data_IF_322474580419
#
_entry.id   IF_322474580419
#
_cell.length_a   1.000
_cell.length_b   1.000
_cell.length_c   1.000
_cell.angle_alpha   90.00
_cell.angle_beta   90.00
_cell.angle_gamma   90.00
#
_symmetry.space_group_name_H-M   'P 1'
#
loop_
_entity.id
_entity.type
_entity.pdbx_description
1 polymer ?
#
# COMPACT_ATOMS: atom_id res chain seq x y z
N UNK A 1 19.53 6.32 -10.67
CA UNK A 1 19.67 6.50 -9.10
C UNK A 1 18.50 5.68 -8.48
N UNK A 2 18.75 4.90 -6.94
CA UNK A 2 17.89 4.52 -6.55
C UNK A 2 17.16 5.38 -5.61
N UNK A 3 15.88 5.17 -5.86
CA UNK A 3 15.00 6.24 -4.93
C UNK A 3 15.06 5.86 -3.76
N UNK A 4 15.54 4.99 -2.71
CA UNK A 4 15.65 4.69 -1.64
C UNK A 4 17.14 4.80 -1.21
N UNK A 5 18.06 5.60 -1.80
CA UNK A 5 19.42 5.41 -1.84
C UNK A 5 19.58 5.87 0.06
N UNK A 6 19.24 6.76 0.14
CA UNK A 6 19.29 7.45 1.71
C UNK A 6 19.06 6.11 2.57
N UNK A 7 17.69 5.83 2.65
CA UNK A 7 17.03 4.63 3.58
C UNK A 7 18.14 3.39 3.32
N UNK A 8 18.80 3.05 2.62
CA UNK A 8 19.01 2.08 1.93
C UNK A 8 20.69 2.30 2.41
N UNK A 9 21.48 3.79 2.45
CA UNK A 9 22.31 3.87 3.15
C UNK A 9 22.43 3.65 4.69
N UNK A 10 21.22 4.35 5.13
CA UNK A 10 20.89 3.96 6.74
C UNK A 10 20.38 2.76 6.94
N UNK A 11 20.34 1.33 6.37
CA UNK A 11 20.58 0.35 6.67
C UNK A 11 21.65 -0.31 6.17
N UNK A 12 22.13 0.03 5.52
CA UNK A 12 23.83 -0.63 5.23
C UNK A 12 24.57 -0.16 6.66
N UNK A 13 24.89 1.03 6.99
CA UNK A 13 25.36 1.51 8.32
C UNK A 13 24.85 0.67 9.28
N UNK A 14 23.83 0.52 9.88
CA UNK A 14 23.34 -0.30 10.69
C UNK A 14 23.99 -1.98 10.63
N UNK A 15 24.00 -2.41 9.50
CA UNK A 15 24.34 -3.47 9.26
C UNK A 15 25.78 -3.82 9.39
N UNK A 16 26.36 -2.55 8.98
CA UNK A 16 28.11 -2.72 9.34
C UNK A 16 28.46 -2.89 10.77
N UNK A 17 27.41 -1.93 11.20
CA UNK A 17 27.80 -1.75 12.98
C UNK A 17 27.51 -2.91 13.67
N UNK A 18 26.28 -3.75 13.20
CA UNK A 18 25.83 -4.73 13.98
C UNK A 18 27.55 -5.79 14.08
N UNK A 19 27.77 -6.34 12.73
CA UNK A 19 28.79 -6.77 11.96
C UNK A 19 30.32 -6.01 12.91
N UNK A 20 30.46 -5.57 12.53
CA UNK A 20 31.87 -4.61 13.34
C UNK A 20 32.12 -5.00 14.54
N UNK A 21 30.81 -4.81 15.51
CA UNK A 21 30.92 -4.66 16.97
C UNK A 21 30.58 -6.44 17.44
N UNK A 22 29.70 -7.00 16.57
CA UNK A 22 29.51 -8.16 17.36
C UNK A 22 28.17 -7.94 18.34
N UNK A 23 27.49 -7.02 18.14
CA UNK A 23 26.58 -6.63 19.00
C UNK A 23 25.33 -7.18 18.42
N UNK A 24 24.65 -7.32 20.13
CA UNK A 24 22.97 -7.37 19.49
C UNK A 24 22.11 -5.91 19.10
N UNK A 25 21.63 -5.78 18.03
CA UNK A 25 20.95 -4.36 17.62
C UNK A 25 19.61 -4.67 16.98
N UNK A 26 18.98 -4.02 17.31
CA UNK A 26 17.42 -4.10 16.45
C UNK A 26 17.45 -2.46 15.63
N UNK A 27 16.69 -2.78 14.88
CA UNK A 27 16.19 -1.64 13.33
C UNK A 27 14.47 -2.49 13.63
N UNK A 28 13.37 -1.34 13.62
CA UNK A 28 12.61 -1.30 13.54
C UNK A 28 12.02 -0.49 11.99
N UNK A 29 11.60 -0.75 10.92
CA UNK A 29 11.15 -0.35 9.68
C UNK A 29 9.60 0.00 9.37
N UNK A 30 9.20 0.89 10.30
CA UNK A 30 7.44 1.41 9.66
C UNK A 30 7.24 2.30 8.69
N UNK A 31 6.13 2.36 8.13
CA UNK A 31 5.51 2.85 6.81
C UNK A 31 4.26 1.95 6.30
N UNK A 32 3.78 3.04 5.02
CA UNK A 32 2.19 2.94 4.46
C UNK A 32 2.86 0.97 3.62
N UNK A 33 1.66 0.67 3.64
CA UNK A 33 1.58 -0.58 2.13
C UNK A 33 2.04 -0.01 1.28
N UNK A 34 3.30 -0.85 0.28
CA UNK A 34 3.78 -0.18 -0.81
C UNK A 34 4.93 1.06 -0.76
N UNK A 35 5.27 1.28 0.54
CA UNK A 35 6.34 2.46 0.58
C UNK A 35 7.89 1.70 0.10
N UNK A 36 8.18 0.34 0.30
CA UNK A 36 9.15 -0.33 -0.43
C UNK A 36 10.28 -0.73 0.94
N UNK A 37 9.28 -0.83 2.23
CA UNK A 37 10.15 -1.41 3.49
C UNK A 37 11.32 -2.76 3.25
N UNK A 38 10.32 -3.80 2.61
CA UNK A 38 11.33 -5.09 2.26
C UNK A 38 11.81 -4.96 1.19
N UNK A 39 11.81 -3.94 0.10
CA UNK A 39 12.42 -3.66 -1.43
C UNK A 39 13.84 -3.36 -0.56
N UNK A 40 13.97 -2.21 -0.02
CA UNK A 40 14.99 -1.46 0.54
C UNK A 40 15.88 -2.45 1.22
N UNK A 41 15.76 -3.01 1.87
CA UNK A 41 16.17 -4.14 3.46
C UNK A 41 16.92 -5.08 2.10
N UNK A 42 16.15 -5.67 1.50
CA UNK A 42 16.79 -6.40 0.14
C UNK A 42 17.96 -5.74 -0.43
N UNK A 43 17.80 -4.34 -1.22
CA UNK A 43 18.75 -4.21 -1.62
C UNK A 43 19.97 -3.76 -0.86
N UNK A 44 20.05 -3.49 0.36
CA UNK A 44 20.78 -3.34 1.34
C UNK A 44 21.65 -4.75 1.32
N UNK A 45 20.99 -5.83 1.86
CA UNK A 45 21.60 -7.09 1.81
C UNK A 45 22.10 -7.30 0.46
N UNK A 46 21.81 -7.19 -0.49
CA UNK A 46 22.01 -7.34 -1.50
C UNK A 46 23.69 -6.46 -2.01
N UNK A 47 23.47 -5.83 -1.57
CA UNK A 47 24.59 -4.60 -1.80
C UNK A 47 26.07 -4.89 -1.15
N UNK A 48 25.52 -5.85 0.30
CA UNK A 48 26.39 -6.32 1.51
C UNK A 48 26.61 -7.54 1.19
N UNK A 49 26.60 -7.86 -0.15
CA UNK A 49 26.50 -9.57 -0.34
C UNK A 49 26.38 -10.77 0.51
N UNK A 50 25.35 -10.01 1.58
CA UNK A 50 24.46 -11.06 2.98
C UNK A 50 23.40 -11.70 2.49
N UNK A 51 23.92 -12.91 3.65
CA UNK A 51 22.22 -13.77 3.54
C UNK A 51 21.69 -13.25 4.25
N UNK A 52 20.75 -13.11 5.11
CA UNK A 52 20.04 -12.84 6.10
C UNK A 52 18.69 -14.29 6.34
N UNK A 53 18.52 -14.80 7.66
CA UNK A 53 17.56 -15.39 7.60
C UNK A 53 15.96 -14.80 7.74
N UNK A 54 15.49 -14.81 6.74
CA UNK A 54 13.56 -13.99 6.52
C UNK A 54 12.65 -14.92 7.33
N UNK A 55 11.81 -14.08 8.05
CA UNK A 55 10.90 -14.61 8.23
C UNK A 55 9.41 -13.54 8.14
N UNK A 56 8.43 -14.00 7.47
CA UNK A 56 7.11 -13.81 7.49
C UNK A 56 6.57 -13.51 8.86
N UNK A 57 6.13 -13.20 9.43
CA UNK A 57 5.16 -13.11 10.69
C UNK A 57 4.08 -13.14 10.32
N UNK A 58 3.43 -13.41 9.48
CA UNK A 58 1.70 -13.69 9.10
C UNK A 58 1.90 -15.32 9.23
N UNK A 59 2.92 -15.76 8.77
CA UNK A 59 3.31 -17.31 8.69
C UNK A 59 3.83 -17.81 10.26
N UNK A 60 3.84 -18.26 10.63
CA UNK A 60 4.24 -18.88 12.04
C UNK A 60 5.65 -19.24 11.59
N UNK A 61 6.72 -18.12 12.69
CA UNK A 61 8.20 -18.44 12.58
C UNK A 61 8.74 -19.49 12.61
N UNK A 62 9.40 -20.30 12.40
CA UNK A 62 9.89 -21.51 12.76
C UNK A 62 10.89 -20.88 13.48
N UNK A 63 10.75 -21.26 14.79
CA UNK A 63 11.66 -20.56 16.10
C UNK A 63 12.61 -21.35 16.43
N UNK A 64 12.96 -23.08 15.52
CA UNK A 64 14.55 -23.92 15.77
C UNK A 64 15.14 -23.39 14.49
N UNK A 65 14.73 -22.70 13.49
CA UNK A 65 16.28 -22.86 12.61
C UNK A 65 17.38 -21.78 12.97
N UNK A 66 17.27 -21.13 14.10
CA UNK A 66 18.26 -20.15 14.81
C UNK A 66 19.77 -20.85 15.03
N UNK A 67 20.50 -20.97 13.63
CA UNK A 67 21.69 -21.97 14.28
C UNK A 67 22.31 -20.44 14.78
N UNK A 68 23.69 -21.05 14.83
CA UNK A 68 24.98 -19.87 15.74
C UNK A 68 25.87 -19.35 14.71
N UNK A 69 25.61 -19.52 13.78
CA UNK A 69 26.33 -19.05 12.66
C UNK A 69 25.45 -17.73 11.76
N UNK A 70 23.67 -17.65 12.50
CA UNK A 70 22.93 -17.17 11.73
C UNK A 70 23.52 -15.24 12.14
N UNK A 71 23.72 -14.54 11.44
CA UNK A 71 24.17 -12.87 11.44
C UNK A 71 23.11 -12.01 11.49
N UNK A 72 21.99 -12.25 11.04
CA UNK A 72 21.25 -11.48 10.90
C UNK A 72 19.97 -11.86 10.65
N UNK A 73 18.68 -11.62 11.15
CA UNK A 73 17.18 -11.87 10.94
C UNK A 73 16.27 -10.69 10.61
N UNK A 74 15.44 -11.13 9.58
CA UNK A 74 14.54 -10.15 9.13
C UNK A 74 13.30 -10.84 9.79
N UNK A 75 12.47 -9.83 9.94
CA UNK A 75 10.61 -10.41 10.59
C UNK A 75 10.18 -9.04 10.13
N UNK A 76 9.39 -9.13 8.88
CA UNK A 76 8.32 -9.23 8.07
C UNK A 76 7.18 -9.46 8.53
N UNK A 77 6.19 -7.98 8.62
CA UNK A 77 5.00 -8.16 8.98
C UNK A 77 4.89 -8.13 10.80
N UNK A 78 5.85 -7.95 11.20
CA UNK A 78 5.92 -7.77 13.06
C UNK A 78 5.14 -7.78 13.46
N UNK A 79 4.13 -6.60 13.70
CA UNK A 79 2.89 -6.52 14.19
C UNK A 79 1.99 -7.09 14.34
N UNK A 80 1.57 -8.14 12.91
CA UNK A 80 0.75 -9.26 13.24
C UNK A 80 1.47 -10.38 14.08
N UNK A 81 2.82 -10.39 13.82
CA UNK A 81 3.70 -11.61 14.73
C UNK A 81 3.27 -11.48 16.53
N UNK A 82 3.91 -10.36 16.22
CA UNK A 82 3.27 -9.76 17.96
C UNK A 82 1.76 -9.75 18.56
N UNK A 83 1.19 -10.10 17.78
CA UNK A 83 -0.51 -10.05 18.16
C UNK A 83 -0.92 -11.58 18.05
N UNK A 84 0.29 -12.34 17.67
CA UNK A 84 -0.19 -13.48 17.58
C UNK A 84 0.55 -14.69 17.89
N UNK A 85 2.06 -14.57 18.65
CA UNK A 85 2.43 -15.08 18.95
C UNK A 85 3.67 -14.61 20.17
N UNK A 86 3.91 -15.74 21.06
CA UNK A 86 5.26 -15.29 21.88
C UNK A 86 5.87 -15.08 21.58
N UNK A 87 6.43 -13.99 20.93
CA UNK A 87 7.81 -13.70 20.04
C UNK A 87 9.28 -13.57 21.27
N UNK A 88 8.71 -13.65 22.71
CA UNK A 88 9.69 -13.51 23.71
C UNK A 88 10.90 -14.09 23.72
N UNK A 89 10.94 -15.34 23.51
CA UNK A 89 11.87 -16.52 23.56
C UNK A 89 12.70 -15.88 22.20
N UNK A 90 12.31 -16.02 21.51
CA UNK A 90 13.12 -15.59 20.23
C UNK A 90 13.75 -14.31 20.31
N UNK A 91 13.51 -13.46 20.68
CA UNK A 91 13.97 -12.24 20.74
C UNK A 91 15.25 -12.68 22.35
N UNK A 92 14.87 -13.13 22.85
CA UNK A 92 16.16 -13.54 23.83
C UNK A 92 17.11 -14.17 23.58
N UNK A 93 16.96 -14.88 22.26
CA UNK A 93 17.73 -16.55 21.68
C UNK A 93 19.20 -15.15 20.86
N UNK A 94 18.00 -14.47 19.91
CA UNK A 94 18.63 -13.66 18.82
C UNK A 94 19.83 -12.45 19.92
N UNK A 95 19.39 -11.89 20.87
CA UNK A 95 20.48 -11.42 22.01
C UNK A 95 21.61 -12.21 22.39
N UNK A 96 21.21 -13.76 23.01
CA UNK A 96 22.12 -14.64 23.25
C UNK A 96 23.26 -14.94 22.30
N UNK A 97 23.27 -14.88 21.01
CA UNK A 97 23.94 -14.85 19.46
C UNK A 97 24.25 -13.74 19.03
N UNK A 98 24.01 -12.50 19.55
CA UNK A 98 24.24 -11.58 19.40
C UNK A 98 24.14 -10.88 17.41
N UNK A 99 22.97 -11.53 17.30
CA UNK A 99 21.95 -11.31 15.94
C UNK A 99 21.92 -9.91 15.91
N UNK A 100 22.22 -9.78 14.94
CA UNK A 100 21.09 -8.40 13.84
C UNK A 100 20.15 -8.19 13.66
N UNK A 101 18.95 -7.65 14.01
CA UNK A 101 17.60 -7.92 13.98
C UNK A 101 17.06 -6.49 13.22
N UNK A 102 15.84 -7.22 11.76
CA UNK A 102 15.32 -6.22 11.12
C UNK A 102 13.56 -6.16 11.20
N UNK A 103 13.22 -5.55 11.92
CA UNK A 103 11.81 -5.60 12.09
C UNK A 103 10.47 -5.11 10.90
N UNK A 104 10.22 -5.24 10.19
CA UNK A 104 8.88 -4.52 9.18
C UNK A 104 7.81 -4.43 9.65
N UNK A 105 7.17 -3.56 9.81
CA UNK A 105 5.83 -3.49 10.01
C UNK A 105 4.66 -2.45 9.43
N UNK A 106 3.54 -2.47 8.82
CA UNK A 106 2.86 -1.21 8.43
C UNK A 106 2.39 -0.35 9.95
N UNK A 107 2.15 -0.82 11.31
CA UNK A 107 1.54 0.28 12.24
C UNK A 107 2.83 0.93 12.66
N UNK A 108 2.26 2.58 12.60
CA UNK A 108 3.47 3.53 13.15
C UNK A 108 3.83 3.19 14.69
N UNK A 109 2.43 2.80 15.53
CA UNK A 109 3.04 2.56 17.02
C UNK A 109 3.40 1.24 17.47
N UNK A 110 3.66 0.46 16.74
CA UNK A 110 3.98 -1.22 16.91
C UNK A 110 5.75 -0.65 17.96
N UNK A 111 5.53 -1.23 19.12
CA UNK A 111 6.81 -1.24 19.76
C UNK A 111 7.05 -2.81 20.42
N UNK A 112 8.19 -2.73 19.72
CA UNK A 112 8.83 -4.05 19.61
C UNK A 112 9.18 -4.42 21.23
N UNK A 113 9.28 -5.47 21.64
CA UNK A 113 9.45 -6.13 23.17
C UNK A 113 11.68 -5.72 23.43
N UNK A 114 12.01 -4.99 22.91
CA UNK A 114 13.41 -5.35 22.65
C UNK A 114 13.78 -3.52 21.77
N UNK A 115 14.72 -3.21 22.91
CA UNK A 115 15.43 -1.57 22.28
C UNK A 115 15.54 -1.99 20.99
N UNK A 116 15.26 -0.57 20.08
CA UNK A 116 15.08 -0.71 18.55
C UNK A 116 16.08 0.68 18.40
N UNK A 117 16.62 1.24 16.80
CA UNK A 117 16.21 1.95 16.24
C UNK A 117 15.19 2.00 15.55
N UNK A 118 14.52 3.42 15.49
CA UNK A 118 13.44 3.64 14.22
C UNK A 118 13.48 4.39 13.01
N UNK A 119 13.52 3.68 12.36
CA UNK A 119 13.00 4.08 10.99
C UNK A 119 11.69 4.36 10.34
N UNK A 120 11.42 5.76 9.71
CA UNK A 120 10.18 5.76 8.95
C UNK A 120 10.24 5.80 7.53
N UNK A 121 9.67 5.36 7.01
CA UNK A 121 9.79 4.96 5.13
C UNK A 121 8.68 5.60 4.90
N UNK A 122 8.57 7.15 4.39
CA UNK A 122 7.51 7.70 3.86
C UNK A 122 7.19 7.11 2.44
N UNK A 123 6.09 7.64 1.87
CA UNK A 123 5.48 6.74 0.35
C UNK A 123 6.52 7.70 -0.15
N UNK A 124 6.37 7.08 -1.32
CA UNK A 124 7.32 7.28 -2.81
C UNK A 124 5.99 8.67 -3.40
N UNK A 125 7.82 9.47 -3.96
CA UNK A 125 6.69 11.22 -4.66
C UNK A 125 6.76 10.83 -6.15
N UNK A 126 6.31 11.60 -6.73
CA UNK A 126 6.12 11.27 -8.23
C UNK A 126 7.77 10.58 -8.64
N UNK A 127 8.43 12.08 -8.71
CA UNK A 127 10.05 11.84 -8.99
C UNK A 127 10.67 10.73 -8.85
N UNK A 128 10.28 9.88 -7.22
CA UNK A 128 10.69 8.78 -6.89
C UNK A 128 10.29 7.46 -7.59
N UNK A 129 8.46 7.68 -7.55
CA UNK A 129 8.03 6.74 -8.78
C UNK A 129 8.13 6.82 -10.19
N UNK A 130 8.48 7.79 -10.68
CA UNK A 130 9.18 7.76 -12.11
C UNK A 130 10.50 7.14 -12.60
N UNK A 131 11.45 7.18 -11.10
CA UNK A 131 12.97 6.73 -11.29
C UNK A 131 12.38 5.26 -11.20
N UNK A 132 11.56 4.89 -10.37
CA UNK A 132 11.19 3.30 -9.84
C UNK A 132 10.70 2.99 -11.70
N UNK A 133 9.86 3.47 -12.26
CA UNK A 133 9.55 3.36 -13.33
C UNK A 133 10.49 2.60 -14.33
N UNK A 134 11.61 4.31 -14.48
CA UNK A 134 12.26 3.84 -15.45
C UNK A 134 13.48 2.64 -14.89
N UNK A 135 13.77 2.37 -13.75
CA UNK A 135 14.26 1.18 -13.57
C UNK A 135 13.59 -0.07 -13.66
N UNK A 136 12.44 0.05 -13.74
CA UNK A 136 11.43 -1.73 -14.46
C UNK A 136 11.48 -2.21 -15.55
N UNK A 137 11.98 -0.55 -16.72
CA UNK A 137 12.03 -0.51 -17.53
C UNK A 137 13.49 -0.87 -18.41
N UNK A 138 14.41 -1.06 -17.47
CA UNK A 138 16.02 -0.48 -18.30
C UNK A 138 15.81 0.90 -19.00
N UNK A 139 15.40 1.67 -18.55
CA UNK A 139 15.71 3.44 -19.35
C UNK A 139 16.23 4.11 -18.38
N UNK A 140 16.81 5.22 -19.20
CA UNK A 140 17.08 6.04 -18.64
C UNK A 140 16.67 7.49 -19.02
N UNK A 141 16.58 8.64 -17.68
CA UNK A 141 16.21 10.05 -18.33
C UNK A 141 16.73 10.01 -19.78
N UNK A 142 17.92 10.03 -20.21
CA UNK A 142 18.50 10.59 -21.33
C UNK A 142 18.23 9.90 -22.79
N UNK A 143 17.67 8.84 -22.57
CA UNK A 143 17.34 7.64 -23.58
C UNK A 143 15.36 7.78 -23.59
N UNK A 144 14.75 8.11 -23.19
CA UNK A 144 12.70 7.87 -23.20
C UNK A 144 12.70 9.78 -24.23
N UNK A 145 11.22 9.19 -24.93
CA UNK A 145 11.26 10.45 -25.84
C UNK A 145 10.09 10.83 -24.95
N UNK A 146 9.75 12.01 -25.31
CA UNK A 146 8.96 12.75 -25.12
C UNK A 146 7.67 12.63 -24.48
N UNK A 147 7.06 11.52 -25.49
CA UNK A 147 5.76 11.02 -25.26
C UNK A 147 5.56 9.83 -24.03
N UNK A 148 6.85 9.29 -23.89
CA UNK A 148 7.04 7.86 -23.17
C UNK A 148 6.68 8.80 -21.97
N UNK A 149 7.69 9.51 -21.51
CA UNK A 149 7.63 10.55 -20.38
C UNK A 149 6.72 10.80 -19.92
N UNK A 150 5.95 11.81 -20.27
CA UNK A 150 4.31 12.18 -20.12
C UNK A 150 3.42 11.29 -19.46
N UNK A 151 3.86 9.87 -20.72
CA UNK A 151 2.91 8.80 -20.04
C UNK A 151 3.02 8.38 -18.71
N UNK A 152 4.21 8.02 -18.45
CA UNK A 152 5.34 7.55 -17.01
C UNK A 152 4.70 8.90 -16.59
N UNK A 153 5.12 10.09 -16.21
CA UNK A 153 4.62 11.39 -15.41
C UNK A 153 2.75 11.29 -15.19
N UNK A 154 2.21 10.81 -15.75
CA UNK A 154 0.70 10.36 -16.11
C UNK A 154 0.31 9.28 -14.93
N UNK A 155 1.60 8.22 -15.43
CA UNK A 155 1.20 7.17 -14.47
C UNK A 155 1.47 7.34 -12.68
N UNK A 156 2.58 7.77 -12.77
CA UNK A 156 3.15 8.19 -11.46
C UNK A 156 2.02 9.11 -10.85
N UNK A 157 1.62 10.33 -11.22
CA UNK A 157 0.63 10.59 -10.79
C UNK A 157 -0.50 10.25 -9.99
N UNK A 158 -1.14 9.09 -10.62
CA UNK A 158 -1.85 8.26 -10.52
C UNK A 158 -1.89 7.62 -9.37
N UNK A 159 -0.93 6.87 -9.52
CA UNK A 159 -0.16 5.94 -8.01
C UNK A 159 0.17 6.27 -7.20
N UNK A 160 0.76 7.64 -7.15
CA UNK A 160 0.46 9.05 -6.11
C UNK A 160 -0.63 9.25 -5.41
N UNK A 161 -1.72 8.88 -5.94
CA UNK A 161 -2.76 9.28 -5.22
C UNK A 161 -3.48 8.03 -4.56
N UNK A 162 -2.78 6.83 -4.85
CA UNK A 162 -3.01 5.24 -4.32
C UNK A 162 -2.26 4.91 -3.09
N UNK A 163 -0.85 5.69 -3.16
CA UNK A 163 0.31 5.42 -2.06
C UNK A 163 0.74 4.22 -1.67
N UNK A 164 0.76 3.50 -3.24
CA UNK A 164 1.14 2.27 -3.35
C UNK A 164 2.11 1.84 -4.24
N UNK A 165 3.43 2.02 -4.70
CA UNK A 165 4.01 1.40 -5.39
C UNK A 165 4.15 0.30 -6.50
N UNK A 166 3.63 -0.84 -5.44
CA UNK A 166 3.55 -2.08 -5.94
C UNK A 166 2.63 -2.05 -7.35
N UNK A 167 1.86 -0.83 -7.35
CA UNK A 167 0.52 -1.27 -8.50
C UNK A 167 1.68 -0.88 -10.33
N UNK A 168 3.31 -0.37 -9.45
CA UNK A 168 3.72 -0.18 -10.77
C UNK A 168 4.32 -1.06 -11.57
N UNK A 169 3.73 -2.48 -11.04
CA UNK A 169 4.20 -3.77 -11.39
C UNK A 169 3.60 -4.39 -12.55
N UNK A 170 1.89 -4.08 -12.08
CA UNK A 170 0.85 -4.21 -13.06
C UNK A 170 0.70 -3.52 -14.30
N UNK A 171 0.99 -2.21 -13.89
CA UNK A 171 0.95 -1.39 -14.89
C UNK A 171 2.14 -1.41 -16.15
N UNK A 172 2.75 -1.72 -15.59
CA UNK A 172 4.08 -1.71 -16.67
C UNK A 172 4.65 -2.76 -16.83
N UNK A 173 3.91 -4.12 -16.91
CA UNK A 173 3.61 -5.28 -17.31
C UNK A 173 3.18 -5.66 -18.55
N UNK A 174 2.75 -4.33 -19.25
CA UNK A 174 2.03 -4.42 -19.98
C UNK A 174 3.08 -3.84 -21.53
N UNK A 175 2.34 -4.18 -22.95
CA UNK A 175 3.51 -3.82 -24.28
C UNK A 175 3.54 -2.64 -24.38
N UNK A 176 1.86 -1.93 -24.04
CA UNK A 176 1.53 -0.32 -24.34
C UNK A 176 1.96 0.08 -23.31
N UNK A 177 3.05 1.56 -23.57
CA UNK A 177 3.07 2.16 -22.28
C UNK A 177 2.35 3.60 -22.57
N UNK A 178 1.39 4.00 -23.64
CA UNK A 178 1.18 5.19 -23.81
C UNK A 178 0.13 6.14 -22.70
N UNK A 179 -0.23 7.01 -22.54
CA UNK A 179 -1.58 8.10 -21.84
C UNK A 179 -2.45 7.32 -22.27
N UNK A 180 -3.03 6.79 -23.02
CA UNK A 180 -4.10 5.89 -23.52
C UNK A 180 -4.24 4.86 -22.93
N UNK A 181 -3.23 4.04 -22.67
CA UNK A 181 -3.27 2.63 -22.27
C UNK A 181 -3.55 3.12 -20.68
N UNK A 182 -2.56 3.72 -20.15
CA UNK A 182 -2.63 3.92 -18.81
C UNK A 182 -4.07 4.70 -17.97
N UNK A 183 -4.58 5.57 -19.34
CA UNK A 183 -5.44 6.54 -18.83
C UNK A 183 -6.91 5.32 -18.70
N UNK A 184 -7.05 4.76 -19.46
CA UNK A 184 -7.88 3.61 -19.79
C UNK A 184 -8.05 2.72 -18.65
N UNK A 185 -6.72 2.23 -17.58
CA UNK A 185 -6.40 1.89 -16.31
C UNK A 185 -6.86 2.25 -15.60
N UNK A 186 -6.81 3.30 -16.06
CA UNK A 186 -7.39 4.52 -14.55
C UNK A 186 -8.93 5.35 -14.66
N UNK A 187 -9.31 5.06 -15.61
CA UNK A 187 -10.69 5.25 -16.30
C UNK A 187 -11.55 4.71 -15.49
N UNK A 188 -12.12 5.00 -14.24
CA UNK A 188 -13.23 4.73 -13.93
C UNK A 188 -13.56 3.33 -14.81
N UNK A 189 -13.65 1.98 -14.48
CA UNK A 189 -14.29 0.84 -14.14
C UNK A 189 -15.00 1.45 -12.82
N UNK A 190 -16.37 1.73 -12.91
CA UNK A 190 -17.06 1.89 -11.79
C UNK A 190 -16.68 0.56 -10.81
N UNK A 191 -15.84 0.49 -9.98
CA UNK A 191 -15.83 -0.48 -8.79
C UNK A 191 -16.74 -0.26 -7.70
N UNK A 192 -17.66 -0.27 -8.05
CA UNK A 192 -19.13 -0.23 -7.39
C UNK A 192 -19.93 -2.06 -7.53
N UNK A 193 -20.60 -1.87 -6.14
CA UNK A 193 -21.09 -3.10 -6.05
C UNK A 193 -22.36 -2.78 -6.24
N UNK A 194 -23.36 -3.98 -6.06
CA UNK A 194 -24.88 -3.83 -6.27
C UNK A 194 -25.92 -2.64 -5.47
N UNK A 195 -25.21 -3.27 -4.58
CA UNK A 195 -25.48 -1.70 -3.28
C UNK A 195 -25.10 -0.50 -3.56
N UNK A 196 -23.96 -0.26 -3.76
CA UNK A 196 -23.41 1.36 -4.13
C UNK A 196 -24.14 1.37 -5.11
N UNK A 197 -24.29 0.81 -6.33
CA UNK A 197 -25.22 0.82 -7.49
C UNK A 197 -26.54 1.42 -7.03
N UNK A 198 -27.47 0.89 -6.33
CA UNK A 198 -28.66 0.81 -6.17
C UNK A 198 -28.76 2.55 -4.92
N UNK A 199 -28.17 2.72 -3.92
CA UNK A 199 -27.59 3.84 -3.33
C UNK A 199 -27.51 5.17 -4.54
N UNK A 200 -26.47 5.14 -5.61
CA UNK A 200 -26.43 6.05 -6.52
C UNK A 200 -27.65 6.28 -6.92
N UNK A 201 -28.51 5.39 -7.76
CA UNK A 201 -29.63 5.25 -8.21
C UNK A 201 -30.42 6.50 -7.18
N UNK A 202 -30.71 6.04 -6.03
CA UNK A 202 -31.32 6.73 -5.08
C UNK A 202 -30.91 8.26 -5.14
N UNK A 203 -29.64 8.57 -4.93
CA UNK A 203 -29.41 9.80 -4.79
C UNK A 203 -29.87 10.37 -6.07
N UNK A 204 -29.69 10.10 -7.56
CA UNK A 204 -30.09 10.57 -8.75
C UNK A 204 -31.82 10.99 -8.77
N UNK A 205 -32.74 10.65 -7.44
CA UNK A 205 -33.89 10.43 -7.54
C UNK A 205 -34.15 12.40 -6.93
N UNK A 206 -32.74 12.34 -5.84
CA UNK A 206 -32.53 13.68 -5.14
C UNK A 206 -31.73 14.42 -5.22
N UNK A 207 -30.88 14.38 -5.92
CA UNK A 207 -30.16 15.41 -6.86
C UNK A 207 -28.71 15.72 -5.23
N UNK A 208 -29.35 15.97 -4.25
CA UNK A 208 -29.11 16.28 -2.90
C UNK A 208 -29.77 15.94 -1.84
N UNK A 209 -28.83 15.43 -0.74
CA UNK A 209 -29.80 15.00 0.35
C UNK A 209 -28.52 15.10 1.55
N UNK A 210 -29.62 14.24 2.96
CA UNK A 210 -28.23 14.03 4.13
C UNK A 210 -27.87 12.41 3.78
N UNK A 211 -27.11 12.21 4.29
CA UNK A 211 -26.56 10.88 5.02
C UNK A 211 -27.70 10.57 5.72
N UNK A 212 -28.32 10.61 6.88
CA UNK A 212 -28.89 10.46 7.43
C UNK A 212 -30.68 9.93 7.09
N UNK A 213 -31.02 11.01 5.84
CA UNK A 213 -31.70 10.42 4.57
C UNK A 213 -31.95 9.43 4.09
N UNK A 214 -30.72 8.99 3.48
CA UNK A 214 -29.89 7.75 2.71
C UNK A 214 -30.26 7.03 3.12
N UNK A 215 -29.80 6.77 4.81
CA UNK A 215 -29.89 5.97 5.48
C UNK A 215 -31.28 5.23 5.81
N UNK A 216 -32.22 6.23 5.94
CA UNK A 216 -33.40 5.29 6.21
C UNK A 216 -34.41 5.19 4.88
N UNK A 217 -34.14 6.07 3.94
CA UNK A 217 -34.26 5.10 2.30
C UNK A 217 -33.85 3.58 1.93
N UNK A 218 -32.58 3.44 2.42
CA UNK A 218 -32.27 2.42 2.19
C UNK A 218 -32.38 1.30 3.52
N UNK A 219 -32.41 1.69 4.15
CA UNK A 219 -33.27 0.48 5.25
C UNK A 219 -34.60 0.20 5.18
N UNK A 220 -35.12 1.36 4.22
CA UNK A 220 -36.64 0.84 4.11
C UNK A 220 -37.11 -0.43 2.42
N UNK A 221 -35.69 -0.23 1.99
CA UNK A 221 -35.41 -1.18 0.97
C UNK A 221 -34.59 -2.34 0.93
N UNK A 222 -33.76 -2.17 2.14
CA UNK A 222 -32.79 -3.22 1.99
C UNK A 222 -33.13 -4.02 3.95
N UNK A 223 -33.25 -4.95 4.29
CA UNK A 223 -33.66 -5.68 5.10
C UNK A 223 -32.72 -5.70 6.66
N UNK A 224 -31.55 -4.94 6.48
CA UNK A 224 -30.68 -5.53 7.57
C UNK A 224 -30.25 -4.08 7.80
N UNK A 225 -29.21 -4.77 9.38
CA UNK A 225 -29.04 -3.57 10.27
C UNK A 225 -27.75 -3.02 9.10
N UNK A 226 -27.59 -1.53 9.70
CA UNK A 226 -26.70 -0.45 8.62
C UNK A 226 -25.84 0.01 9.35
N UNK A 227 -24.27 -0.73 9.47
CA UNK A 227 -22.99 0.48 10.13
C UNK A 227 -22.60 0.77 8.61
N UNK A 228 -22.47 0.05 7.65
CA UNK A 228 -21.46 0.39 6.53
C UNK A 228 -22.36 1.96 4.72
N UNK A 229 -23.23 2.51 5.62
CA UNK A 229 -23.79 3.54 4.05
C UNK A 229 -22.72 5.05 4.18
N UNK A 230 -21.85 5.30 5.63
CA UNK A 230 -20.68 6.61 5.34
C UNK A 230 -19.43 5.96 4.80
N UNK A 231 -19.30 4.55 4.89
CA UNK A 231 -18.32 3.76 3.70
C UNK A 231 -18.19 3.51 2.57
N UNK A 232 -19.33 3.43 2.07
CA UNK A 232 -19.85 3.27 0.88
C UNK A 232 -19.74 4.57 -0.04
N UNK A 233 -20.45 5.78 0.71
CA UNK A 233 -20.34 7.35 0.41
C UNK A 233 -18.86 7.55 0.53
N UNK A 234 -18.03 7.50 1.24
CA UNK A 234 -16.43 8.00 1.06
C UNK A 234 -15.89 7.19 -0.19
N UNK A 235 -15.99 5.74 -0.12
CA UNK A 235 -15.66 4.68 -1.42
C UNK A 235 -16.16 5.63 -3.08
N UNK A 236 -17.60 5.69 -2.87
CA UNK A 236 -18.20 6.60 -4.11
C UNK A 236 -17.80 7.46 -4.13
N UNK A 237 -17.34 8.82 -3.00
CA UNK A 237 -16.47 9.75 -3.50
C UNK A 237 -15.19 9.98 -4.13
N UNK A 238 -14.59 8.66 -4.13
CA UNK A 238 -13.54 8.57 -4.53
C UNK A 238 -13.51 8.31 -6.41
N UNK A 239 -14.92 7.80 -6.49
CA UNK A 239 -15.51 7.60 -8.30
C UNK A 239 -15.57 8.50 -8.89
N UNK A 240 -15.91 9.94 -7.65
CA UNK A 240 -16.16 11.22 -8.43
C UNK A 240 -17.94 11.18 -8.78
N UNK A 241 -18.73 10.22 -8.54
CA UNK A 241 -20.19 10.25 -9.00
C UNK A 241 -20.61 10.97 -7.85
N UNK A 242 -20.39 10.88 -6.69
CA UNK A 242 -20.83 12.04 -5.64
C UNK A 242 -19.90 12.46 -4.93
N UNK A 243 -20.06 14.19 -4.01
CA UNK A 243 -19.63 14.53 -3.36
C UNK A 243 -20.10 14.97 -1.80
N UNK A 244 -19.25 14.97 -0.47
CA UNK A 244 -19.70 14.80 0.45
C UNK A 244 -19.24 15.96 0.62
N UNK A 245 -20.18 16.66 1.75
CA UNK A 245 -20.00 18.22 2.26
C UNK A 245 -20.56 18.09 3.59
N UNK A 246 -19.87 17.19 4.28
CA UNK A 246 -19.83 17.37 5.91
C UNK A 246 -21.02 16.13 5.93
N UNK A 247 -22.81 16.54 6.41
CA UNK A 247 -23.72 15.69 6.59
C UNK A 247 -24.20 15.43 4.90
N UNK A 248 -24.35 16.59 3.88
CA UNK A 248 -24.69 16.46 2.36
C UNK A 248 -24.43 14.98 1.67
N UNK A 249 -25.02 14.92 0.85
CA UNK A 249 -24.69 14.33 0.14
C UNK A 249 -24.93 14.94 -1.57
N UNK A 250 -24.25 14.74 -2.68
CA UNK A 250 -24.35 15.59 -3.90
C UNK A 250 -24.44 14.58 -4.89
N UNK A 251 -24.67 13.90 -5.49
CA UNK A 251 -24.44 13.61 -7.58
C UNK A 251 -23.82 14.36 -8.05
N UNK A 252 -22.64 13.81 -8.46
CA UNK A 252 -22.18 15.13 -10.04
C UNK A 252 -23.02 14.11 -10.96
N UNK A 253 -23.98 15.20 -11.36
CA UNK A 253 -24.87 14.48 -12.99
C UNK A 253 -24.00 14.56 -13.68
N UNK A 254 -22.85 15.12 -14.25
CA UNK A 254 -22.14 15.19 -15.63
C UNK A 254 -21.32 13.51 -15.39
N UNK A 255 -20.76 12.95 -14.40
CA UNK A 255 -20.25 11.95 -14.10
C UNK A 255 -21.05 10.42 -13.97
N UNK A 256 -22.03 11.05 -13.30
CA UNK A 256 -23.60 9.75 -13.40
C UNK A 256 -23.81 9.57 -14.31
N UNK A 257 -23.91 10.95 -15.42
CA UNK A 257 -25.01 10.46 -17.02
C UNK A 257 -24.11 9.64 -17.55
N UNK A 258 -22.37 9.63 -17.37
CA UNK A 258 -21.18 9.01 -18.29
C UNK A 258 -21.71 7.63 -18.22
N UNK A 259 -22.23 7.17 -16.75
CA UNK A 259 -21.82 5.61 -16.04
C UNK A 259 -23.51 5.46 -15.83
N UNK A 260 -24.58 6.12 -16.25
CA UNK A 260 -25.81 5.52 -15.98
C UNK A 260 -26.53 4.71 -16.06
N UNK A 261 -26.06 3.97 -17.17
CA UNK A 261 -26.38 2.42 -17.98
C UNK A 261 -25.74 1.15 -16.91
N UNK A 262 -24.77 1.62 -17.06
CA UNK A 262 -23.03 0.39 -16.07
C UNK A 262 -24.04 0.15 -14.92
N UNK A 263 -24.37 1.43 -14.15
CA UNK A 263 -24.97 1.12 -12.63
C UNK A 263 -26.45 0.85 -12.44
N UNK A 264 -26.79 1.15 -13.84
CA UNK A 264 -28.90 0.65 -13.57
C UNK A 264 -28.64 -0.80 -14.21
N UNK A 265 -27.91 -1.25 -15.32
CA UNK A 265 -27.92 -2.44 -15.13
C UNK A 265 -26.77 -3.71 -13.34
N UNK A 266 -26.29 -3.20 -13.09
CA UNK A 266 -25.26 -3.44 -11.34
C UNK A 266 -26.67 -3.70 -10.93
N UNK A 267 -27.29 -2.47 -10.61
CA UNK A 267 -28.36 -2.25 -9.62
C UNK A 267 -29.69 -3.96 -10.16
N UNK A 268 -29.58 -4.27 -11.29
CA UNK A 268 -31.47 -4.79 -11.43
C UNK A 268 -30.39 -6.34 -11.42
N UNK A 269 -29.21 -6.89 -11.12
CA UNK A 269 -28.62 -7.83 -11.16
C UNK A 269 -28.87 -8.19 -9.47
N UNK A 270 -29.39 -7.35 -8.64
CA UNK A 270 -29.78 -8.07 -7.60
C UNK A 270 -30.72 -8.47 -7.37
N UNK A 271 -31.69 -9.20 -7.81
CA UNK A 271 -32.77 -9.63 -7.96
C UNK A 271 -32.39 -11.74 -8.15
#
# INVERSE_FOLDING_TARGET
MNPREAEMTTICDFISSVRLNKIFNALLISGFPGCGKTYTVNLAFQQLKLKPLYFNCVQQPELAILKQNTQFVIMDEIDIGLRKFDLKPFFSRLQQLKCGLIMICNELQTTPPVPCDNMYMQQFSQTQLKSLCLLKLNLTEATITTELSESLDYLCYQVSKNSDARLLDQYLSSKDLSIKYFASLFTTNLSINEYQAKLILLLDKYQQTTVEQLKKDLENELDNDFPQVLDWLKKLETTKILTLKGKLVEINQQTFKKHKKFITDLAEEAI
#
